data_IF_953248266492
#
_entry.id   IF_953248266492
#
_cell.length_a   1.000
_cell.length_b   1.000
_cell.length_c   1.000
_cell.angle_alpha   90.00
_cell.angle_beta   90.00
_cell.angle_gamma   90.00
#
_symmetry.space_group_name_H-M   'P 1'
#
loop_
_entity.id
_entity.type
_entity.pdbx_description
1 polymer ?
#
# COMPACT_ATOMS: atom_id res chain seq x y z
N UNK A 1 15.05 2.98 -3.18
CA UNK A 1 14.52 2.00 -2.84
C UNK A 1 14.27 0.76 -2.56
N UNK A 2 15.47 0.16 -3.45
CA UNK A 2 15.87 -0.99 -3.79
C UNK A 2 14.74 -1.87 -4.12
N UNK A 3 13.65 -1.47 -4.95
CA UNK A 3 12.78 -2.15 -5.63
C UNK A 3 13.13 -3.11 -6.54
N UNK A 4 13.16 -4.58 -6.55
CA UNK A 4 13.76 -5.76 -7.37
C UNK A 4 12.95 -5.44 -8.84
N UNK A 5 11.32 -5.28 -8.92
CA UNK A 5 10.54 -5.03 -10.06
C UNK A 5 9.76 -3.83 -9.72
N UNK A 6 9.82 -2.47 -10.54
CA UNK A 6 8.63 -1.61 -10.16
C UNK A 6 8.11 -1.95 -11.66
N UNK A 7 6.61 -1.57 -11.22
CA UNK A 7 5.37 -1.80 -12.45
C UNK A 7 4.68 -0.39 -12.28
N UNK A 8 4.87 -0.01 -13.69
CA UNK A 8 4.06 0.75 -13.71
C UNK A 8 2.46 0.48 -14.52
N UNK A 9 1.50 0.40 -13.69
CA UNK A 9 0.29 -0.17 -14.24
C UNK A 9 -0.63 0.73 -15.46
N UNK A 10 0.16 1.69 -15.46
CA UNK A 10 -0.76 2.83 -16.60
C UNK A 10 0.12 2.49 -17.95
N UNK A 11 1.12 1.89 -17.62
CA UNK A 11 1.82 1.19 -19.21
C UNK A 11 1.54 -0.62 -19.47
N UNK A 12 1.57 -1.28 -18.32
CA UNK A 12 2.17 -2.68 -17.89
C UNK A 12 1.03 -3.10 -17.81
N UNK A 13 0.02 -4.39 -17.90
CA UNK A 13 -0.65 -5.34 -17.69
C UNK A 13 -0.17 -5.89 -16.45
N UNK A 14 -0.75 -5.36 -14.98
CA UNK A 14 -0.66 -5.34 -14.06
C UNK A 14 -0.77 -7.15 -13.66
N UNK A 15 -1.80 -7.91 -14.23
CA UNK A 15 -2.62 -9.21 -13.79
C UNK A 15 -1.51 -9.94 -14.64
N UNK A 16 -1.81 -9.76 -16.04
CA UNK A 16 -0.90 -10.20 -16.80
C UNK A 16 0.23 -10.78 -17.02
N UNK A 17 1.18 -9.59 -16.17
CA UNK A 17 2.48 -9.51 -15.61
C UNK A 17 2.98 -10.40 -14.38
N UNK A 18 2.13 -10.14 -13.84
CA UNK A 18 2.24 -11.62 -12.11
C UNK A 18 2.42 -12.60 -12.91
N UNK A 19 0.95 -13.10 -13.76
CA UNK A 19 1.12 -14.58 -13.97
C UNK A 19 2.38 -14.63 -14.89
N UNK A 20 3.04 -13.52 -15.66
CA UNK A 20 4.06 -14.41 -16.70
C UNK A 20 5.24 -14.11 -16.04
N UNK A 21 5.76 -13.03 -14.95
CA UNK A 21 7.25 -13.10 -14.31
C UNK A 21 7.40 -13.98 -12.58
N UNK A 22 5.52 -14.28 -11.99
CA UNK A 22 5.46 -14.55 -10.66
C UNK A 22 4.20 -15.86 -10.75
N UNK A 23 4.88 -16.71 -11.68
CA UNK A 23 3.60 -17.70 -11.86
C UNK A 23 3.14 -18.38 -10.86
N UNK A 24 4.30 -18.62 -9.70
CA UNK A 24 3.90 -19.08 -8.51
C UNK A 24 3.14 -18.41 -7.28
N UNK A 25 2.83 -17.46 -7.63
CA UNK A 25 2.74 -16.17 -6.81
C UNK A 25 3.66 -15.54 -6.13
N UNK A 26 2.99 -14.87 -4.59
CA UNK A 26 3.65 -13.63 -4.14
C UNK A 26 3.47 -14.48 -2.63
N UNK A 27 4.53 -14.71 -1.58
CA UNK A 27 4.10 -14.64 -0.21
C UNK A 27 3.31 -13.49 0.43
N UNK A 28 3.67 -12.52 0.27
CA UNK A 28 3.50 -11.16 1.16
C UNK A 28 2.92 -9.77 0.12
N UNK A 29 1.70 -9.41 0.49
CA UNK A 29 1.19 -8.27 -0.02
C UNK A 29 0.60 -7.12 0.81
N UNK A 30 1.63 -6.00 0.42
CA UNK A 30 0.86 -5.10 1.48
C UNK A 30 -0.38 -4.23 0.07
N UNK A 31 -1.38 -4.18 0.70
CA UNK A 31 -2.51 -3.73 -0.61
C UNK A 31 -3.09 -2.68 0.34
N UNK A 32 -3.38 -1.45 -0.41
CA UNK A 32 -3.75 0.09 -0.57
C UNK A 32 -4.57 0.85 -1.14
N UNK A 33 -5.02 -0.01 -2.66
CA UNK A 33 -5.57 0.31 -3.59
C UNK A 33 -6.92 0.10 -3.80
N UNK A 34 -7.24 -1.09 -3.29
CA UNK A 34 -8.66 -1.77 -3.55
C UNK A 34 -9.04 -1.83 -5.10
N UNK A 35 -9.92 -2.46 -4.87
CA UNK A 35 -11.18 -2.75 -6.68
C UNK A 35 -10.05 -4.15 -7.20
N UNK A 36 -9.99 -3.98 -8.60
CA UNK A 36 -9.04 -4.72 -9.05
C UNK A 36 -7.71 -5.79 -8.62
N UNK A 37 -7.16 -4.37 -8.44
CA UNK A 37 -5.90 -4.74 -7.48
C UNK A 37 -6.04 -5.67 -6.61
N UNK A 38 -7.02 -5.26 -5.73
CA UNK A 38 -7.09 -6.41 -4.41
C UNK A 38 -7.45 -7.62 -4.94
N UNK A 39 -8.22 -7.81 -6.00
CA UNK A 39 -8.85 -9.18 -6.71
C UNK A 39 -7.54 -10.15 -7.01
N UNK A 40 -6.86 -9.30 -8.01
CA UNK A 40 -5.64 -9.56 -8.82
C UNK A 40 -4.17 -10.06 -7.61
N UNK A 41 -4.11 -8.99 -6.38
CA UNK A 41 -3.38 -9.96 -5.77
C UNK A 41 -3.89 -11.37 -4.77
N UNK A 42 -5.18 -11.27 -4.49
CA UNK A 42 -5.81 -12.31 -3.70
C UNK A 42 -5.57 -13.39 -4.46
N UNK A 43 -5.99 -13.47 -5.75
CA UNK A 43 -5.50 -14.23 -6.30
C UNK A 43 -4.29 -14.92 -6.49
N UNK A 44 -3.22 -13.72 -6.41
CA UNK A 44 -1.32 -14.10 -6.71
C UNK A 44 -1.43 -15.01 -5.39
N UNK A 45 -1.83 -14.67 -3.95
CA UNK A 45 -1.13 -15.08 -2.85
C UNK A 45 -2.00 -17.03 -3.04
N UNK A 46 -2.97 -17.44 -3.52
CA UNK A 46 -3.63 -18.44 -3.73
C UNK A 46 -2.77 -19.44 -4.51
N UNK A 47 -1.96 -18.97 -5.34
CA UNK A 47 -1.17 -19.49 -6.14
C UNK A 47 0.15 -19.97 -5.12
N UNK A 48 0.55 -19.65 -4.23
CA UNK A 48 1.72 -19.60 -3.92
C UNK A 48 1.76 -21.21 -2.74
N UNK A 49 0.60 -21.47 -2.50
CA UNK A 49 0.83 -22.37 -1.78
C UNK A 49 -1.34 -23.36 -2.16
N UNK A 50 -0.93 -23.39 -3.39
CA UNK A 50 -2.39 -24.88 -4.09
C UNK A 50 -3.03 -25.06 -2.75
N UNK A 51 -4.62 -25.09 -2.78
CA UNK A 51 -5.83 -25.68 -2.38
C UNK A 51 -5.29 -27.29 -1.42
N UNK A 52 -4.84 -26.79 -0.20
CA UNK A 52 -4.35 -27.96 0.53
C UNK A 52 -4.96 -27.65 1.91
N UNK A 53 -6.26 -27.32 2.58
CA UNK A 53 -6.59 -27.13 3.88
C UNK A 53 -5.88 -28.92 4.79
N UNK A 54 -5.19 -29.13 5.37
CA UNK A 54 -4.92 -29.71 5.94
C UNK A 54 -5.38 -29.46 7.55
N UNK A 55 -6.36 -29.12 8.09
CA UNK A 55 -6.94 -28.37 9.47
C UNK A 55 -6.35 -28.55 10.50
N UNK A 56 -6.05 -29.78 10.28
CA UNK A 56 -5.38 -30.90 11.63
C UNK A 56 -3.71 -30.89 11.72
N UNK A 57 -3.10 -30.93 11.44
CA UNK A 57 -1.55 -30.77 11.23
C UNK A 57 -1.27 -29.13 11.02
N UNK A 58 -1.52 -28.18 12.58
CA UNK A 58 -0.93 -26.74 12.71
C UNK A 58 0.41 -26.09 11.56
N UNK A 59 -0.57 -25.60 10.90
CA UNK A 59 0.25 -25.07 9.52
C UNK A 59 0.73 -23.48 9.73
N UNK A 60 1.45 -23.70 9.67
CA UNK A 60 2.23 -21.94 9.57
C UNK A 60 1.46 -21.10 8.56
N UNK A 61 0.80 -20.08 8.53
CA UNK A 61 0.06 -19.01 8.14
C UNK A 61 1.48 -18.71 7.30
N UNK A 62 2.00 -18.82 6.22
CA UNK A 62 3.22 -18.62 5.14
C UNK A 62 2.28 -17.10 4.17
N UNK A 63 1.99 -17.22 3.64
CA UNK A 63 1.00 -16.08 3.01
C UNK A 63 0.26 -15.02 3.86
N UNK A 64 0.38 -14.20 3.02
CA UNK A 64 -0.36 -12.83 4.23
C UNK A 64 -0.93 -11.50 3.22
N UNK A 65 -2.08 -11.36 2.84
CA UNK A 65 -2.52 -10.29 2.45
C UNK A 65 -2.78 -9.09 3.18
N UNK A 66 -1.88 -7.75 3.25
CA UNK A 66 -2.36 -7.11 4.59
C UNK A 66 -2.85 -5.65 3.46
N UNK A 67 -4.15 -5.44 4.12
CA UNK A 67 -4.58 -4.52 3.81
C UNK A 67 -4.88 -3.35 4.44
N UNK A 68 -4.69 -1.91 4.03
CA UNK A 68 -4.45 -0.69 4.69
C UNK A 68 -5.44 0.06 4.26
N UNK A 69 -6.03 -0.39 2.96
CA UNK A 69 -6.93 1.12 2.49
C UNK A 69 -7.68 0.42 0.96
N UNK A 70 -8.68 1.65 0.91
CA UNK A 70 -9.06 1.35 -0.66
C UNK A 70 -9.06 2.47 -1.03
N UNK A 71 -8.25 3.51 -1.72
CA UNK A 71 -8.28 4.34 -2.39
C UNK A 71 -8.98 4.84 -3.41
N UNK A 72 -8.54 3.35 -4.06
CA UNK A 72 -9.82 3.53 -5.12
C UNK A 72 -11.24 3.66 -5.40
N UNK A 73 -11.91 3.48 -4.25
CA UNK A 73 -13.48 3.45 -3.68
C UNK A 73 -13.15 4.85 -2.59
N UNK A 74 -12.39 5.79 -2.65
CA UNK A 74 -13.15 6.60 -1.27
C UNK A 74 -13.97 7.76 -1.95
N UNK A 75 -13.63 7.86 -3.54
CA UNK A 75 -14.24 8.84 -4.04
C UNK A 75 -15.47 8.55 -4.55
N UNK A 76 -15.36 6.97 -4.10
CA UNK A 76 -16.97 6.47 -5.32
C UNK A 76 -18.14 6.85 -4.40
N UNK A 77 -19.72 7.51 -4.79
CA UNK A 77 -20.59 7.65 -5.03
C UNK A 77 -20.91 6.14 -3.15
N UNK A 78 -20.90 4.89 -3.72
CA UNK A 78 -20.67 4.48 -2.82
C UNK A 78 -20.21 3.79 -1.75
N UNK A 79 -18.95 5.15 -1.73
CA UNK A 79 -17.20 4.49 -0.69
C UNK A 79 -17.18 3.29 -0.69
N UNK A 80 -16.90 3.00 0.33
CA UNK A 80 -16.15 1.55 0.64
C UNK A 80 -17.13 0.42 0.49
N UNK A 81 -18.02 0.16 -0.16
CA UNK A 81 -18.94 -1.24 -1.12
C UNK A 81 -17.88 -2.46 -1.00
N UNK A 82 -17.83 -3.32 0.14
CA UNK A 82 -16.72 -4.18 0.39
C UNK A 82 -16.93 -4.95 -1.45
N UNK A 83 -15.87 -5.95 -1.05
CA UNK A 83 -15.60 -6.89 -2.89
C UNK A 83 -16.91 -7.78 -2.23
N UNK A 84 -16.74 -8.63 -3.56
CA UNK A 84 -17.51 -10.04 -4.02
C UNK A 84 -16.08 -10.47 -3.80
N UNK A 85 -16.04 -11.67 -2.84
CA UNK A 85 -14.84 -12.38 -2.88
C UNK A 85 -15.52 -13.61 -2.09
N UNK A 86 -14.81 -14.79 -2.85
CA UNK A 86 -15.37 -15.79 -2.15
C UNK A 86 -14.45 -15.81 -0.83
N UNK A 87 -16.02 -16.11 -0.11
CA UNK A 87 -15.65 -16.50 1.60
C UNK A 87 -14.12 -17.86 1.92
N UNK A 88 -14.31 -18.88 1.14
CA UNK A 88 -13.43 -19.84 1.25
C UNK A 88 -12.46 -19.24 0.71
N UNK A 89 -11.87 -18.88 -0.30
CA UNK A 89 -10.52 -17.98 -0.61
C UNK A 89 -10.21 -16.73 0.32
N UNK A 90 -10.76 -16.39 1.54
CA UNK A 90 -11.16 -15.62 2.65
C UNK A 90 -10.25 -16.59 3.88
N UNK A 91 -10.79 -17.62 4.01
CA UNK A 91 -10.90 -18.79 5.30
C UNK A 91 -8.99 -19.75 4.77
N UNK A 92 -8.71 -19.25 3.55
CA UNK A 92 -7.50 -20.54 3.64
C UNK A 92 -6.02 -19.66 3.26
N UNK A 93 -6.51 -17.67 3.18
CA UNK A 93 -5.07 -17.08 2.78
C UNK A 93 -4.83 -16.23 3.04
N UNK A 94 -5.84 -16.13 4.45
CA UNK A 94 -5.60 -14.38 5.07
C UNK A 94 -6.00 -14.14 6.94
N UNK A 95 -4.55 -14.01 7.11
CA UNK A 95 -4.06 -13.16 8.35
C UNK A 95 -4.62 -11.70 7.35
N UNK A 96 -6.11 -11.43 7.56
CA UNK A 96 -6.11 -9.84 7.29
C UNK A 96 -6.15 -9.05 8.57
N UNK A 97 -5.00 -8.55 8.58
CA UNK A 97 -4.85 -7.33 9.60
C UNK A 97 -4.92 -6.30 9.00
N UNK A 98 -6.05 -5.61 9.27
CA UNK A 98 -6.85 -4.07 8.97
C UNK A 98 -6.03 -3.47 10.34
N UNK A 99 -5.03 -2.82 9.60
CA UNK A 99 -3.93 -2.30 10.31
C UNK A 99 -4.36 -0.74 11.03
N UNK A 100 -5.52 -0.91 11.96
CA UNK A 100 -5.97 0.68 12.45
C UNK A 100 -4.46 0.99 13.64
N UNK A 101 -4.43 1.99 13.13
CA UNK A 101 -2.77 2.94 13.97
C UNK A 101 -2.55 2.53 14.90
N UNK A 102 -2.04 1.75 15.29
CA UNK A 102 -0.55 1.60 16.45
C UNK A 102 0.43 1.65 16.01
N UNK A 103 1.37 2.40 15.82
CA UNK A 103 3.06 2.39 15.31
C UNK A 103 3.47 1.95 16.35
N UNK A 104 3.56 0.33 16.64
CA UNK A 104 4.72 0.16 17.71
C UNK A 104 6.12 0.82 17.16
N UNK A 105 7.01 0.86 18.07
CA UNK A 105 8.30 1.52 17.63
C UNK A 105 8.68 2.36 16.81
N UNK A 106 8.08 3.63 17.52
CA UNK A 106 8.48 5.49 16.86
C UNK A 106 9.28 5.56 17.01
N UNK A 107 10.47 5.23 18.48
CA UNK A 107 11.72 5.36 18.31
C UNK A 107 12.60 4.51 17.53
N UNK A 108 12.21 3.59 16.93
CA UNK A 108 13.37 3.01 15.56
C UNK A 108 13.15 3.82 14.38
N UNK A 109 11.94 4.36 14.19
CA UNK A 109 11.49 4.42 13.02
C UNK A 109 12.58 5.98 13.01
N UNK A 110 12.89 7.03 13.93
CA UNK A 110 13.21 8.43 14.38
C UNK A 110 14.70 7.59 14.05
N UNK A 111 15.48 7.14 14.40
CA UNK A 111 16.43 6.19 14.76
C UNK A 111 16.47 6.67 13.35
N UNK A 112 16.23 5.27 12.34
CA UNK A 112 16.99 4.78 11.54
C UNK A 112 16.61 6.26 10.53
N UNK A 113 15.70 6.95 10.69
CA UNK A 113 15.89 8.46 10.01
C UNK A 113 16.65 8.97 10.30
N UNK A 114 17.53 8.99 11.48
CA UNK A 114 18.67 10.03 11.60
C UNK A 114 19.81 9.47 11.55
N UNK A 115 20.05 8.20 11.54
CA UNK A 115 21.54 7.15 10.49
C UNK A 115 20.95 7.16 9.50
N UNK A 116 20.34 7.82 8.42
CA UNK A 116 20.23 7.87 7.07
C UNK A 116 19.51 6.30 6.69
N UNK A 117 19.35 5.02 7.59
CA UNK A 117 19.02 4.43 6.80
C UNK A 117 17.55 3.98 6.31
N UNK A 118 16.83 5.02 6.47
CA UNK A 118 15.69 5.24 6.04
C UNK A 118 15.44 6.57 5.32
N UNK A 119 15.10 6.70 3.94
CA UNK A 119 15.28 7.43 3.60
C UNK A 119 13.73 8.11 2.99
N UNK A 120 13.55 9.56 3.99
CA UNK A 120 12.08 9.84 3.57
C UNK A 120 12.03 11.03 2.60
N UNK A 121 10.82 10.51 2.05
CA UNK A 121 10.93 11.50 0.99
C UNK A 121 9.48 12.24 0.65
N UNK A 122 9.63 13.59 0.68
CA UNK A 122 8.84 13.98 0.89
C UNK A 122 8.20 15.41 -0.67
N UNK A 123 6.84 15.64 -0.24
CA UNK A 123 6.16 15.99 -1.55
C UNK A 123 5.60 17.33 -1.32
N UNK A 124 5.97 18.77 -1.27
CA UNK A 124 5.75 19.86 -1.31
C UNK A 124 5.03 20.97 -2.34
N UNK A 125 5.07 20.18 -3.62
CA UNK A 125 4.46 20.95 -4.60
C UNK A 125 3.90 22.13 -4.86
N UNK A 126 4.30 22.97 -4.57
CA UNK A 126 3.07 24.29 -4.69
C UNK A 126 2.32 24.53 -3.22
N UNK A 127 2.67 23.85 -2.30
CA UNK A 127 2.05 23.46 -1.54
C UNK A 127 2.44 24.87 -0.27
N UNK A 128 3.00 25.73 -0.52
CA UNK A 128 4.11 26.76 0.00
C UNK A 128 3.32 28.00 0.99
N UNK A 129 1.85 27.86 0.63
CA UNK A 129 0.88 29.42 1.03
C UNK A 129 0.40 28.86 2.72
N UNK A 130 1.15 28.47 3.12
CA UNK A 130 0.24 27.76 4.52
C UNK A 130 -1.01 26.91 3.78
N UNK A 131 -1.50 26.97 5.98
CA UNK A 131 -3.01 26.39 5.80
C UNK A 131 -4.10 26.11 4.25
N UNK A 132 -4.13 27.54 3.54
CA UNK A 132 -4.86 27.71 2.67
C UNK A 132 -4.26 26.46 1.39
N UNK A 133 -3.57 26.66 1.49
CA UNK A 133 -2.66 25.38 0.62
C UNK A 133 -3.32 23.87 1.00
N UNK A 134 -4.25 23.20 1.90
CA UNK A 134 -4.31 22.20 2.46
C UNK A 134 -5.39 21.46 1.43
N UNK A 135 -6.55 22.50 1.01
CA UNK A 135 -7.25 21.47 0.15
C UNK A 135 -6.61 21.38 -1.45
N UNK A 136 -5.61 22.38 -2.11
CA UNK A 136 -4.53 21.83 -2.85
C UNK A 136 -3.96 20.72 -2.79
N UNK A 137 -3.44 20.35 -1.50
CA UNK A 137 -2.78 19.32 -1.35
C UNK A 137 -3.62 17.92 -1.14
N UNK A 138 -4.93 18.05 -1.12
CA UNK A 138 -5.94 17.05 -0.86
C UNK A 138 -5.96 16.53 -2.26
N UNK A 139 -6.10 17.66 -3.22
CA UNK A 139 -6.40 17.42 -4.69
C UNK A 139 -5.51 17.02 -5.22
N UNK A 140 -4.32 17.59 -5.20
CA UNK A 140 -3.06 16.87 -5.82
C UNK A 140 -2.82 15.60 -5.43
N UNK A 141 -3.01 14.80 -4.14
CA UNK A 141 -2.97 14.25 -3.56
C UNK A 141 -3.61 12.75 -4.50
N UNK A 142 -5.02 13.29 -4.95
CA UNK A 142 -6.13 12.08 -6.01
C UNK A 142 -5.72 12.59 -7.30
N UNK A 143 -4.50 13.65 -7.72
CA UNK A 143 -4.16 13.64 -8.90
C UNK A 143 -3.23 12.22 -8.74
N UNK A 144 -2.38 11.47 -7.94
CA UNK A 144 -1.52 10.67 -7.84
C UNK A 144 -0.38 10.93 -8.75
N UNK A 145 -0.38 12.28 -8.63
CA UNK A 145 1.15 12.72 -9.29
C UNK A 145 2.43 12.70 -8.09
N UNK A 146 1.85 12.63 -7.06
CA UNK A 146 3.14 12.81 -5.73
C UNK A 146 3.90 11.94 -5.64
N UNK A 147 4.83 12.44 -5.42
CA UNK A 147 5.71 11.29 -5.12
C UNK A 147 6.50 11.70 -3.57
N UNK A 148 6.16 10.62 -2.67
CA UNK A 148 6.44 10.67 -1.55
C UNK A 148 4.78 11.00 -0.62
N UNK A 149 5.98 11.13 0.41
CA UNK A 149 4.60 12.37 1.74
C UNK A 149 4.24 13.48 1.19
N UNK A 150 3.11 13.55 1.10
CA UNK A 150 2.47 14.90 0.67
C UNK A 150 2.62 16.01 2.06
N UNK A 151 2.86 17.14 1.92
CA UNK A 151 3.04 17.93 2.89
C UNK A 151 3.27 19.58 2.88
N UNK A 152 1.86 19.89 3.80
CA UNK A 152 1.81 21.50 3.44
C UNK A 152 2.86 21.94 4.42
N UNK A 153 3.31 23.17 4.25
CA UNK A 153 4.42 23.79 5.38
C UNK A 153 3.34 24.92 5.86
N UNK A 154 3.45 25.11 6.89
CA UNK A 154 2.46 26.01 7.73
C UNK A 154 3.67 27.48 7.69
N UNK A 155 4.59 27.20 7.75
CA UNK A 155 5.67 28.67 7.49
C UNK A 155 6.14 27.83 6.31
N UNK A 156 6.71 29.69 5.09
CA UNK A 156 7.54 29.29 4.43
C UNK A 156 8.90 28.37 4.83
N UNK A 157 9.20 26.87 3.96
CA UNK A 157 10.26 26.14 4.63
C UNK A 157 11.11 27.48 4.22
N UNK A 158 12.51 27.69 5.55
CA UNK A 158 13.86 28.59 4.66
C UNK A 158 14.22 27.18 4.16
N UNK A 159 14.96 28.32 2.82
CA UNK A 159 15.76 26.60 1.91
C UNK A 159 16.68 26.86 2.79
N UNK A 160 17.56 25.40 2.97
CA UNK A 160 17.95 24.84 4.08
C UNK A 160 17.80 23.73 4.85
N UNK A 161 16.90 24.12 5.73
CA UNK A 161 16.69 22.61 6.80
C UNK A 161 16.23 21.68 6.28
N UNK A 162 17.71 20.67 6.22
CA UNK A 162 17.75 19.17 6.27
C UNK A 162 16.86 18.96 7.29
N UNK A 163 15.38 18.10 7.02
CA UNK A 163 15.18 17.14 8.17
C UNK A 163 15.70 15.44 7.49
#
# INVERSE_FOLDING_TARGET
>A
MGCGRVINYKKEDFKALLKKEYPKGVDIVFESVGGSFFITCLNSIEKTHGHYPIPFLGWAIKDRLIVFGSVSTYSAESGMSGYKVDTLKLWVSLSLIIFIYMVPNMKKLVQSSQQNELKIQMDTMGLDKGIVSVVDGVEYLHTGQNNGKVLVPLVSMIKGSKI
#
